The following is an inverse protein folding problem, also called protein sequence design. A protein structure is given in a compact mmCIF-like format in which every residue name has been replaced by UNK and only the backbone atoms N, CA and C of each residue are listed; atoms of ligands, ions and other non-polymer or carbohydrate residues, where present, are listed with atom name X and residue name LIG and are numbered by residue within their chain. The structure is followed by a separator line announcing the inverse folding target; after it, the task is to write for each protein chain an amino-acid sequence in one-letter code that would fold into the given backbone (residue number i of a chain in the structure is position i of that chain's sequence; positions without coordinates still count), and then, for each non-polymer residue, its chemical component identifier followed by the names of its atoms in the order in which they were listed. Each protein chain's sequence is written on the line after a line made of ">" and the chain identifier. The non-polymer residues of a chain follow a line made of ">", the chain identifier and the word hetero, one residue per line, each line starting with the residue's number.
data_IF_154890100506
#
_entry.id   IF_154890100506
#
_cell.length_a   1.000
_cell.length_b   1.000
_cell.length_c   1.000
_cell.angle_alpha   90.00
_cell.angle_beta   90.00
_cell.angle_gamma   90.00
#
_symmetry.space_group_name_H-M   'P 1'
#
loop_
_entity.id
_entity.type
_entity.pdbx_description
1 polymer ?
#
# COMPACT_ATOMS: atom_id res chain seq x y z
N UNK A 1 -8.98 -0.20 -11.25
CA UNK A 1 -7.80 0.02 -10.43
C UNK A 1 -7.12 1.31 -11.41
N UNK A 2 -6.94 1.84 -10.43
CA UNK A 2 -5.54 3.26 -10.67
C UNK A 2 -4.58 2.93 -9.49
N UNK A 3 -3.61 3.35 -9.84
CA UNK A 3 -2.32 3.82 -8.92
C UNK A 3 -1.92 4.69 -9.90
N UNK A 4 -2.13 5.90 -8.52
CA UNK A 4 -1.45 7.09 -9.46
C UNK A 4 -0.01 7.96 -8.40
N UNK A 5 0.83 7.93 -8.69
CA UNK A 5 1.77 8.48 -8.24
C UNK A 5 2.37 10.14 -8.35
N UNK A 6 1.24 10.62 -7.16
CA UNK A 6 0.77 11.79 -7.33
C UNK A 6 2.02 13.00 -6.96
N UNK A 7 3.56 12.69 -6.66
CA UNK A 7 4.50 13.22 -6.47
C UNK A 7 6.04 12.22 -6.69
N UNK A 8 6.82 12.64 -7.03
CA UNK A 8 8.02 12.30 -6.58
C UNK A 8 9.14 12.76 -5.23
N UNK A 9 8.37 13.71 -4.72
CA UNK A 9 8.73 14.31 -3.71
C UNK A 9 9.13 13.33 -2.57
N UNK A 10 9.71 13.02 -1.82
CA UNK A 10 9.38 12.21 -0.38
C UNK A 10 10.93 12.62 0.33
N UNK A 11 10.23 12.58 1.82
CA UNK A 11 11.26 12.93 2.60
C UNK A 11 12.18 11.97 3.45
N UNK A 12 11.85 10.87 3.27
CA UNK A 12 12.39 9.44 3.41
C UNK A 12 13.35 8.85 2.12
N UNK A 13 14.50 8.23 2.64
CA UNK A 13 15.73 7.66 2.06
C UNK A 13 15.99 6.19 1.47
N UNK A 14 14.63 5.44 1.74
CA UNK A 14 14.94 4.02 2.03
C UNK A 14 15.09 3.23 0.81
N UNK A 15 16.39 2.74 1.36
CA UNK A 15 17.23 2.09 0.38
C UNK A 15 16.16 1.15 -0.66
N UNK A 16 15.45 0.51 -0.21
CA UNK A 16 14.89 -0.60 -0.65
C UNK A 16 13.46 -0.07 -1.48
N UNK A 17 13.28 1.19 -1.84
CA UNK A 17 12.41 1.95 -2.52
C UNK A 17 12.70 1.62 -3.80
N UNK A 18 11.72 1.04 -4.55
CA UNK A 18 11.24 0.57 -5.89
C UNK A 18 11.67 1.60 -7.00
N UNK A 19 10.44 2.69 -6.35
CA UNK A 19 10.29 4.11 -7.38
C UNK A 19 11.66 5.33 -7.33
N UNK A 20 12.10 5.11 -5.85
CA UNK A 20 13.13 6.21 -6.16
C UNK A 20 14.51 6.04 -6.21
N UNK A 21 14.66 4.72 -5.92
CA UNK A 21 16.33 4.05 -5.96
C UNK A 21 16.74 4.18 -7.18
N UNK A 22 18.00 4.80 -7.56
CA UNK A 22 18.06 4.61 -8.70
C UNK A 22 17.99 5.54 -9.63
N UNK A 23 16.63 6.54 -9.24
CA UNK A 23 16.40 7.54 -10.01
C UNK A 23 17.41 8.85 -9.94
N UNK A 24 18.18 9.20 -11.30
CA UNK A 24 18.56 10.20 -11.26
C UNK A 24 17.63 11.19 -10.80
N UNK A 25 18.35 12.38 -9.98
CA UNK A 25 17.34 13.42 -9.68
C UNK A 25 16.37 14.06 -11.04
N UNK A 26 15.08 14.13 -11.18
CA UNK A 26 14.72 14.44 -12.23
C UNK A 26 15.16 15.27 -12.84
N UNK A 27 15.89 14.91 -14.18
CA UNK A 27 15.77 15.88 -15.01
C UNK A 27 14.65 17.19 -15.05
N UNK A 28 15.21 18.72 -15.11
CA UNK A 28 14.53 19.33 -14.58
C UNK A 28 13.04 19.45 -15.33
N UNK A 29 12.55 19.26 -16.48
CA UNK A 29 12.43 19.30 -17.13
C UNK A 29 10.61 18.79 -17.86
N UNK A 30 9.89 17.52 -16.88
CA UNK A 30 8.47 17.50 -16.58
C UNK A 30 7.89 18.17 -15.44
N UNK A 31 7.22 19.02 -15.79
CA UNK A 31 6.50 19.52 -13.67
C UNK A 31 5.42 18.40 -14.03
N UNK A 32 4.69 17.98 -12.81
CA UNK A 32 3.73 17.20 -12.32
C UNK A 32 2.94 17.70 -12.78
N UNK A 33 1.94 16.48 -13.24
CA UNK A 33 0.56 17.13 -13.37
C UNK A 33 0.10 17.85 -12.68
N UNK A 34 -0.41 18.95 -12.91
CA UNK A 34 -1.65 20.14 -12.65
C UNK A 34 -2.93 19.18 -12.33
N UNK A 35 -3.61 20.25 -11.71
CA UNK A 35 -5.19 19.60 -10.77
C UNK A 35 -5.86 19.86 -12.44
N UNK A 36 -5.59 20.32 -14.00
CA UNK A 36 -6.37 20.82 -14.73
C UNK A 36 -6.37 19.31 -15.55
N UNK A 37 -5.03 19.18 -15.55
CA UNK A 37 -4.71 17.95 -16.16
C UNK A 37 -5.54 16.87 -15.96
N UNK A 38 -5.26 16.22 -14.24
CA UNK A 38 -5.69 15.34 -13.78
C UNK A 38 -7.07 15.51 -13.91
N UNK A 39 -7.71 16.33 -13.96
CA UNK A 39 -9.67 16.76 -14.26
C UNK A 39 -9.65 15.97 -15.65
N UNK A 40 -8.91 16.64 -16.46
CA UNK A 40 -9.11 16.25 -18.05
C UNK A 40 -8.78 14.44 -18.26
N UNK A 41 -7.83 13.94 -17.45
CA UNK A 41 -7.30 12.14 -17.33
C UNK A 41 -8.52 11.70 -16.67
N UNK A 42 -9.27 12.13 -15.36
CA UNK A 42 -10.35 11.76 -14.59
C UNK A 42 -11.74 11.64 -15.41
N UNK A 43 -11.82 12.30 -16.28
CA UNK A 43 -13.02 12.38 -17.40
C UNK A 43 -13.17 11.54 -18.32
N UNK A 44 -11.97 11.69 -18.48
CA UNK A 44 -11.91 10.11 -19.77
C UNK A 44 -11.70 8.83 -18.86
N UNK A 45 -11.95 8.91 -17.74
CA UNK A 45 -12.10 7.64 -16.86
C UNK A 45 -13.53 6.94 -16.52
N UNK A 46 -13.74 6.08 -16.42
CA UNK A 46 -15.26 5.63 -15.89
C UNK A 46 -15.06 5.41 -14.69
N UNK A 47 -16.03 4.71 -13.77
CA UNK A 47 -15.93 4.23 -12.37
C UNK A 47 -15.15 3.42 -11.96
N UNK A 48 -14.01 4.12 -10.90
CA UNK A 48 -12.91 2.82 -10.33
C UNK A 48 -13.10 2.11 -9.08
N UNK A 49 -12.64 1.07 -9.11
CA UNK A 49 -12.74 0.27 -7.90
C UNK A 49 -12.16 0.75 -6.69
N UNK A 50 -10.93 0.65 -7.19
CA UNK A 50 -10.05 1.30 -6.81
C UNK A 50 -8.54 1.97 -6.83
N UNK A 51 -8.60 3.05 -5.91
CA UNK A 51 -7.82 4.40 -6.68
C UNK A 51 -6.39 4.43 -5.51
N UNK A 52 -5.29 3.74 -5.84
CA UNK A 52 -4.51 4.50 -5.18
C UNK A 52 -3.74 5.42 -5.20
N UNK A 53 -3.00 6.60 -4.39
CA UNK A 53 -2.36 7.37 -4.85
C UNK A 53 -1.25 7.12 -3.97
N UNK A 54 -0.14 6.80 -4.46
CA UNK A 54 1.39 6.54 -4.18
C UNK A 54 2.52 7.66 -4.99
N UNK A 55 3.67 7.44 -5.08
CA UNK A 55 4.67 7.84 -5.36
C UNK A 55 6.01 8.25 -4.00
N UNK A 56 6.53 9.61 -4.30
CA UNK A 56 7.26 9.72 -3.44
C UNK A 56 6.19 9.56 -1.73
N UNK A 57 6.46 10.85 -1.10
CA UNK A 57 5.22 10.57 -0.22
C UNK A 57 3.65 11.31 -0.53
N UNK A 58 2.87 10.65 -0.91
CA UNK A 58 1.88 11.56 -1.14
C UNK A 58 1.44 12.64 -0.52
N UNK A 59 1.37 12.76 0.66
CA UNK A 59 0.85 13.92 1.26
C UNK A 59 1.85 15.13 1.25
N UNK A 60 2.93 14.86 1.09
CA UNK A 60 3.87 16.24 0.42
C UNK A 60 3.26 16.48 -0.79
N UNK A 61 2.70 16.39 -1.52
CA UNK A 61 1.41 16.64 -2.79
C UNK A 61 0.37 18.01 -1.90
N UNK A 62 0.47 19.27 -1.51
CA UNK A 62 -0.34 20.07 -0.99
C UNK A 62 -2.20 20.39 -1.01
N UNK A 63 -1.96 19.85 -3.00
CA UNK A 63 -3.61 19.71 -3.44
C UNK A 63 -4.05 18.32 -3.50
N UNK A 64 -3.45 17.49 -2.13
CA UNK A 64 -3.49 15.77 -2.75
C UNK A 64 -5.31 15.89 -2.13
N UNK A 65 -5.80 16.46 -1.26
CA UNK A 65 -7.42 16.31 -1.04
C UNK A 65 -7.95 17.22 -2.20
N UNK A 66 -7.66 18.01 -2.74
CA UNK A 66 -8.18 18.29 -4.01
C UNK A 66 -8.48 17.94 -5.45
N UNK A 67 -7.42 17.03 -5.81
CA UNK A 67 -7.18 15.86 -6.23
C UNK A 67 -7.84 14.31 -6.08
N UNK A 68 -7.99 14.19 -4.38
CA UNK A 68 -9.07 12.99 -3.88
C UNK A 68 -10.39 13.35 -4.42
N UNK A 69 -10.66 14.83 -4.15
CA UNK A 69 -12.40 14.94 -4.20
C UNK A 69 -12.45 15.07 -6.35
N UNK A 70 -11.84 15.17 -6.61
CA UNK A 70 -11.98 15.43 -7.46
C UNK A 70 -12.34 13.93 -8.62
N UNK A 71 -11.51 12.98 -8.24
CA UNK A 71 -11.41 11.39 -8.51
C UNK A 71 -12.71 11.37 -8.07
N UNK A 72 -13.08 11.46 -6.71
CA UNK A 72 -14.49 11.28 -6.06
C UNK A 72 -15.93 11.68 -6.59
N UNK A 73 -15.52 12.63 -7.24
CA UNK A 73 -16.87 13.44 -8.20
C UNK A 73 -16.83 12.68 -9.27
N UNK A 74 -16.30 12.40 -10.07
CA UNK A 74 -15.66 12.00 -11.29
C UNK A 74 -15.78 10.64 -11.50
N UNK A 75 -14.90 9.90 -10.53
CA UNK A 75 -15.27 8.59 -10.81
C UNK A 75 -15.55 7.08 -10.02
N UNK A 76 -15.98 7.91 -8.96
CA UNK A 76 -16.65 7.31 -7.22
C UNK A 76 -15.48 6.18 -6.92
N UNK A 77 -14.38 6.08 -6.76
CA UNK A 77 -13.69 4.86 -6.33
C UNK A 77 -14.40 4.81 -5.23
N UNK A 78 -14.59 3.25 -5.05
CA UNK A 78 -15.17 2.54 -3.98
C UNK A 78 -13.77 2.42 -2.99
N UNK A 79 -12.74 2.62 -3.18
CA UNK A 79 -11.67 3.01 -2.02
C UNK A 79 -10.65 3.45 -2.51
N UNK A 80 -10.18 4.25 -1.75
CA UNK A 80 -8.78 5.02 -1.98
C UNK A 80 -8.07 5.19 -0.77
N UNK A 81 -6.63 3.98 -1.45
CA UNK A 81 -5.75 4.03 -0.80
C UNK A 81 -4.32 5.08 -0.81
N UNK A 82 -3.78 5.37 0.54
CA UNK A 82 -2.95 6.26 0.80
C UNK A 82 -1.74 6.02 1.67
N UNK A 83 -0.44 4.87 1.00
CA UNK A 83 0.32 4.46 1.66
C UNK A 83 1.01 6.24 2.24
N UNK A 84 1.84 5.88 3.57
CA UNK A 84 2.37 7.24 3.75
C UNK A 84 3.59 6.99 5.11
N UNK A 85 4.82 7.74 4.94
CA UNK A 85 5.87 7.31 5.99
C UNK A 85 6.15 7.60 7.29
N UNK A 86 4.88 8.54 7.51
CA UNK A 86 4.56 8.65 8.59
C UNK A 86 5.04 10.34 9.48
N UNK A 87 5.99 10.98 8.30
CA UNK A 87 6.94 11.62 8.99
C UNK A 87 6.54 13.40 8.92
N UNK A 88 5.55 13.44 8.72
CA UNK A 88 4.90 14.60 8.69
C UNK A 88 2.95 14.89 9.65
N UNK A 89 3.48 14.01 10.90
CA UNK A 89 2.01 14.27 11.50
C UNK A 89 0.99 14.77 11.45
N UNK A 90 1.17 16.20 11.48
CA UNK A 90 0.17 17.45 11.53
C UNK A 90 -0.37 17.16 10.22
N UNK A 91 0.41 17.31 9.39
CA UNK A 91 -0.22 17.79 7.55
C UNK A 91 -0.70 16.75 7.02
N UNK A 92 -0.32 15.12 7.71
CA UNK A 92 -0.99 13.43 6.81
C UNK A 92 -2.20 13.77 7.97
N UNK A 93 -2.42 14.46 9.15
CA UNK A 93 -4.01 14.27 9.97
C UNK A 93 -4.65 15.07 9.43
N UNK A 94 -4.10 16.33 8.97
CA UNK A 94 -4.88 16.99 8.40
C UNK A 94 -5.29 17.30 7.23
N UNK A 95 -4.60 16.86 5.69
CA UNK A 95 -5.21 16.04 4.80
C UNK A 95 -6.30 15.28 4.45
N UNK A 96 -5.60 14.11 5.58
CA UNK A 96 -6.75 12.82 5.67
C UNK A 96 -8.08 13.44 5.85
N UNK A 97 -8.19 14.10 7.52
CA UNK A 97 -9.68 14.62 7.93
C UNK A 97 -10.15 15.52 6.52
N UNK A 98 -9.30 16.14 6.37
CA UNK A 98 -10.01 16.98 4.93
C UNK A 98 -10.64 15.77 3.66
N UNK A 99 -10.19 14.67 3.51
CA UNK A 99 -10.16 14.31 2.55
C UNK A 99 -11.93 13.26 2.89
N UNK A 100 -11.66 12.75 4.17
CA UNK A 100 -12.76 12.22 4.56
C UNK A 100 -13.88 12.97 4.64
N UNK A 101 -13.77 13.98 5.19
CA UNK A 101 -15.14 14.97 4.82
C UNK A 101 -15.65 15.17 3.20
N UNK A 102 -14.80 15.31 2.45
CA UNK A 102 -15.17 15.43 0.98
C UNK A 102 -15.26 14.04 0.02
N UNK A 103 -14.92 12.90 0.61
CA UNK A 103 -15.04 11.80 0.49
C UNK A 103 -16.25 10.67 1.14
N UNK A 104 -17.38 11.67 1.45
CA UNK A 104 -18.10 10.28 2.81
C UNK A 104 -18.34 9.04 2.18
N UNK A 105 -18.24 8.93 0.71
CA UNK A 105 -19.13 7.89 -0.11
C UNK A 105 -17.99 6.04 -0.19
N UNK A 106 -16.68 6.65 -0.50
CA UNK A 106 -15.35 6.09 -0.44
C UNK A 106 -14.96 6.04 0.57
N UNK A 107 -14.24 4.22 1.12
CA UNK A 107 -13.62 4.25 1.97
C UNK A 107 -11.85 4.26 2.00
N UNK A 108 -11.74 5.35 2.93
CA UNK A 108 -10.63 5.76 2.71
C UNK A 108 -9.39 5.44 3.85
N UNK A 109 -8.67 4.53 2.83
CA UNK A 109 -7.60 3.67 3.95
C UNK A 109 -6.13 4.52 3.72
N UNK A 110 -5.83 4.95 4.95
CA UNK A 110 -4.29 5.36 5.17
C UNK A 110 -3.21 4.37 5.80
N UNK A 111 -2.16 3.92 5.12
CA UNK A 111 -1.37 2.54 5.40
C UNK A 111 -0.08 3.34 6.07
N UNK A 112 -0.03 3.48 7.13
CA UNK A 112 1.54 3.50 7.70
C UNK A 112 2.67 2.78 7.18
N UNK A 113 3.60 3.00 6.57
CA UNK A 113 5.26 2.61 6.42
C UNK A 113 5.93 2.06 8.22
N UNK A 114 5.73 0.63 8.17
CA UNK A 114 6.69 0.74 9.17
C UNK A 114 7.15 -0.84 9.59
N UNK A 115 8.51 -0.46 9.27
CA UNK A 115 9.25 -1.67 8.62
C UNK A 115 10.35 -2.12 10.08
N UNK A 116 10.58 -1.87 11.15
CA UNK A 116 10.70 -2.48 12.10
C UNK A 116 10.08 -1.29 13.12
N UNK A 117 10.86 -1.01 14.57
CA UNK A 117 10.67 -1.16 15.79
C UNK A 117 11.94 -0.31 16.37
N UNK A 118 11.29 1.07 16.59
CA UNK A 118 11.97 2.33 17.37
C UNK A 118 13.66 2.63 16.35
N UNK A 119 14.69 2.39 16.78
CA UNK A 119 15.85 2.64 15.81
C UNK A 119 16.06 1.70 14.87
N UNK A 120 15.63 0.41 14.85
CA UNK A 120 15.55 -0.52 13.80
C UNK A 120 14.63 0.17 12.53
N UNK A 121 14.09 1.11 12.68
CA UNK A 121 12.85 1.12 11.50
C UNK A 121 13.81 2.45 10.96
N UNK A 122 14.15 3.51 11.88
CA UNK A 122 14.69 4.49 11.78
C UNK A 122 15.87 4.58 10.47
N UNK A 123 16.97 3.72 11.15
CA UNK A 123 17.74 3.06 10.23
C UNK A 123 17.55 1.98 9.06
N UNK A 124 16.76 1.53 8.87
CA UNK A 124 16.39 1.08 7.94
C UNK A 124 15.83 1.85 6.49
N UNK A 125 15.03 2.82 7.14
CA UNK A 125 14.27 3.96 6.37
C UNK A 125 15.23 4.95 6.15
N UNK A 126 16.35 4.84 6.84
CA UNK A 126 17.19 6.43 6.77
C UNK A 126 16.56 7.73 7.03
N UNK A 127 15.74 7.81 8.18
CA UNK A 127 14.86 8.80 9.02
C UNK A 127 15.13 8.82 9.91
N UNK A 128 16.38 9.27 10.90
CA UNK A 128 16.49 9.73 12.15
C UNK A 128 15.25 10.06 12.98
N UNK A 129 14.97 9.11 14.27
CA UNK A 129 13.88 9.89 15.22
C UNK A 129 12.39 9.58 13.90
N UNK A 130 12.21 8.85 12.92
CA UNK A 130 11.19 8.37 12.29
C UNK A 130 10.06 7.67 12.56
N UNK A 131 10.05 6.53 13.53
CA UNK A 131 9.68 5.60 14.07
C UNK A 131 8.88 6.60 15.26
N UNK A 132 9.65 7.66 15.62
CA UNK A 132 8.33 8.33 16.60
C UNK A 132 7.57 9.28 16.05
N UNK A 133 8.03 9.92 14.88
CA UNK A 133 7.19 10.51 13.94
C UNK A 133 5.87 9.37 13.01
N UNK A 134 6.24 8.42 13.15
CA UNK A 134 5.36 7.71 12.56
C UNK A 134 3.91 7.35 14.11
N UNK A 135 4.63 6.75 14.77
CA UNK A 135 3.97 6.64 16.47
C UNK A 135 2.91 7.86 16.39
N UNK A 136 3.69 9.13 16.06
CA UNK A 136 2.55 10.76 16.63
C UNK A 136 1.61 10.76 15.32
N UNK A 137 2.34 10.31 14.32
CA UNK A 137 1.12 10.06 13.12
C UNK A 137 -0.15 9.65 13.49
N UNK A 138 0.36 8.00 13.80
CA UNK A 138 -0.62 7.15 14.54
C UNK A 138 -1.37 7.88 15.82
N UNK A 139 -1.38 8.20 16.67
CA UNK A 139 -2.10 8.44 17.18
C UNK A 139 -2.82 9.96 16.78
N UNK A 140 -2.49 10.92 16.30
CA UNK A 140 -3.36 11.73 15.42
C UNK A 140 -4.63 10.99 14.65
N UNK A 141 -3.98 10.10 13.70
CA UNK A 141 -4.99 9.46 12.98
C UNK A 141 -6.52 8.80 13.63
N UNK A 142 -5.35 8.46 14.79
CA UNK A 142 -6.67 6.75 15.84
C UNK A 142 -7.91 7.42 16.43
N UNK A 143 -8.40 8.88 16.73
CA UNK A 143 -9.46 9.34 16.92
C UNK A 143 -10.65 9.75 15.57
N UNK A 144 -9.76 9.73 14.82
CA UNK A 144 -10.41 10.05 12.84
C UNK A 144 -11.09 8.38 13.29
N UNK A 145 -10.88 7.48 13.24
CA UNK A 145 -11.74 5.79 13.23
C UNK A 145 -12.92 6.12 13.69
N UNK A 146 -13.42 7.55 14.81
CA UNK A 146 -14.62 7.17 15.49
C UNK A 146 -15.63 8.26 15.28
N UNK A 147 -14.86 9.12 14.47
CA UNK A 147 -15.12 10.18 13.63
C UNK A 147 -15.63 10.09 12.81
N UNK A 148 -15.22 9.01 11.28
CA UNK A 148 -15.68 8.72 10.36
C UNK A 148 -15.71 7.47 10.07
N UNK A 149 -16.64 6.48 9.71
CA UNK A 149 -17.02 5.00 9.71
C UNK A 149 -16.15 4.95 8.45
N UNK A 150 -15.77 5.22 7.23
CA UNK A 150 -15.47 4.87 6.08
C UNK A 150 -13.88 4.87 6.12
N UNK A 151 -13.52 5.52 7.05
CA UNK A 151 -11.70 5.60 7.71
C UNK A 151 -10.97 4.10 8.07
N UNK A 152 -10.33 3.95 7.60
CA UNK A 152 -9.23 2.44 7.62
C UNK A 152 -8.25 2.98 7.65
N UNK A 153 -7.41 2.65 8.92
CA UNK A 153 -6.27 2.60 9.45
C UNK A 153 -5.21 1.22 9.69
N UNK A 154 -4.05 1.82 8.87
CA UNK A 154 -3.52 0.14 8.61
C UNK A 154 -1.24 0.30 9.08
N UNK A 155 -0.94 -0.51 8.99
CA UNK A 155 0.15 -0.72 9.23
C UNK A 155 0.49 -1.21 7.47
N UNK A 156 1.55 -1.07 6.99
CA UNK A 156 2.48 -2.20 6.03
C UNK A 156 3.65 -1.82 6.01
N UNK A 157 4.33 -3.43 6.23
CA UNK A 157 5.88 -3.71 6.25
C UNK A 157 6.31 -4.33 5.48
N UNK A 158 7.32 -3.95 4.64
CA UNK A 158 7.98 -4.33 3.87
C UNK A 158 8.84 -5.35 4.10
N UNK A 159 8.55 -6.62 4.09
CA UNK A 159 9.47 -7.69 3.95
C UNK A 159 11.07 -7.43 3.27
N UNK A 160 11.89 -7.39 3.70
CA UNK A 160 12.85 -7.30 3.32
C UNK A 160 14.19 -8.29 4.67
N UNK A 161 15.82 -8.27 3.40
CA UNK A 161 17.09 -9.38 3.76
C UNK A 161 16.82 -8.08 5.25
N UNK A 162 16.75 -7.49 5.72
CA UNK A 162 17.25 -6.23 6.45
C UNK A 162 15.91 -6.58 8.01
N UNK A 163 15.31 -6.69 7.65
CA UNK A 163 14.16 -7.23 8.41
C UNK A 163 13.55 -8.66 8.97
N UNK A 164 13.80 -9.32 8.16
CA UNK A 164 13.38 -10.61 7.93
C UNK A 164 12.99 -11.24 9.43
N UNK A 165 14.47 -11.01 10.32
CA UNK A 165 14.39 -11.76 11.62
C UNK A 165 13.70 -10.79 12.90
N UNK A 166 13.22 -10.06 12.63
CA UNK A 166 12.86 -9.32 13.40
C UNK A 166 11.03 -8.88 13.22
N UNK A 167 10.89 -9.56 12.12
CA UNK A 167 8.95 -10.01 11.81
C UNK A 167 7.99 -10.39 12.70
N UNK A 168 8.16 -11.24 13.92
CA UNK A 168 7.56 -11.53 14.99
C UNK A 168 7.53 -10.13 16.15
N UNK A 169 8.42 -9.59 15.89
CA UNK A 169 8.50 -8.60 16.78
C UNK A 169 7.97 -6.98 16.19
N UNK A 170 7.47 -7.08 14.77
CA UNK A 170 7.38 -6.18 14.68
C UNK A 170 5.90 -6.34 14.57
N UNK A 171 5.23 -7.48 14.04
CA UNK A 171 4.05 -8.27 13.99
C UNK A 171 3.21 -7.68 15.58
N UNK A 172 3.97 -8.09 16.91
CA UNK A 172 3.61 -8.23 17.98
C UNK A 172 3.98 -6.73 18.08
N UNK A 173 4.48 -5.68 18.43
CA UNK A 173 4.11 -4.15 18.07
C UNK A 173 2.89 -3.78 17.40
N UNK A 174 2.22 -4.11 16.32
CA UNK A 174 1.62 -3.53 15.44
C UNK A 174 0.36 -3.90 15.94
N UNK A 175 0.11 -5.34 16.51
CA UNK A 175 -1.04 -5.76 17.71
C UNK A 175 -1.01 -5.15 18.51
N UNK A 176 -0.17 -4.48 19.54
CA UNK A 176 -0.53 -3.54 20.41
C UNK A 176 -1.29 -2.20 19.92
N UNK A 177 -0.72 -1.73 18.57
CA UNK A 177 -1.76 -0.60 18.69
C UNK A 177 -3.17 -0.69 17.79
N UNK A 178 -3.61 -0.36 19.12
CA UNK A 178 -5.42 -0.69 19.14
C UNK A 178 -6.55 -0.47 18.01
N UNK A 179 -5.75 0.40 17.23
CA UNK A 179 -6.69 1.24 16.55
C UNK A 179 -6.26 0.91 14.83
N UNK A 180 -5.45 0.00 14.99
CA UNK A 180 -4.68 -0.72 13.80
C UNK A 180 -5.47 -1.71 13.51
N UNK A 181 -6.43 -1.50 11.63
CA UNK A 181 -7.08 -2.57 11.43
C UNK A 181 -6.42 -3.43 10.24
N UNK A 182 -5.08 -3.60 10.00
CA UNK A 182 -4.79 -4.35 9.23
C UNK A 182 -3.07 -4.12 8.86
N UNK A 183 -2.55 -5.10 9.25
CA UNK A 183 -1.20 -5.40 9.11
C UNK A 183 -0.83 -6.07 7.87
N UNK A 184 -0.04 -5.51 6.87
CA UNK A 184 0.13 -6.29 5.41
C UNK A 184 1.70 -5.96 5.63
N UNK A 185 1.60 -7.20 5.07
CA UNK A 185 3.37 -7.80 4.85
C UNK A 185 3.90 -7.66 3.19
N UNK A 186 4.43 -7.10 2.67
CA UNK A 186 4.69 -7.29 1.45
C UNK A 186 6.14 -7.04 1.04
N UNK A 187 6.29 -8.82 0.26
CA UNK A 187 7.53 -8.88 -0.20
C UNK A 187 8.45 -7.71 -0.82
N UNK A 188 9.72 -7.57 -0.79
CA UNK A 188 9.95 -6.87 -0.92
C UNK A 188 10.31 -6.75 -2.94
N UNK A 189 10.20 -6.20 -3.84
CA UNK A 189 9.89 -5.85 -4.89
C UNK A 189 10.58 -4.80 -5.64
N UNK A 190 10.45 -5.16 -6.98
CA UNK A 190 10.92 -3.95 -8.33
C UNK A 190 12.56 -3.66 -8.72
N UNK A 191 13.24 -2.97 -9.00
CA UNK A 191 14.21 -2.65 -9.19
C UNK A 191 14.84 -2.19 -8.07
N UNK A 192 16.21 -1.84 -7.42
CA UNK A 192 16.32 -1.60 -6.11
C UNK A 192 17.72 -1.14 -6.50
N UNK A 193 18.40 -0.13 -5.82
CA UNK A 193 19.43 0.39 -5.72
C UNK A 193 20.63 -0.79 -5.37
N UNK A 194 20.18 -1.33 -4.26
CA UNK A 194 20.75 -2.73 -3.78
C UNK A 194 20.07 -3.82 -3.85
N UNK A 195 20.24 -4.62 -5.28
CA UNK A 195 19.64 -5.93 -5.26
C UNK A 195 19.71 -6.66 -3.66
N UNK A 196 20.52 -6.58 -2.85
CA UNK A 196 20.71 -7.56 -1.66
C UNK A 196 19.50 -7.29 -0.61
N UNK A 197 19.02 -6.03 -0.53
CA UNK A 197 17.56 -6.32 0.32
C UNK A 197 16.91 -7.31 -0.52
N UNK A 198 16.63 -8.11 -1.49
CA UNK A 198 15.81 -8.95 -2.20
C UNK A 198 16.23 -10.32 -1.48
N UNK A 199 17.64 -10.45 -1.30
CA UNK A 199 18.15 -11.98 -0.98
C UNK A 199 17.20 -12.42 1.13
N UNK A 200 15.98 -12.66 0.23
CA UNK A 200 15.17 -12.50 1.36
C UNK A 200 14.83 -14.22 2.15
N UNK A 201 14.93 -15.09 2.95
CA UNK A 201 14.60 -16.42 3.35
C UNK A 201 13.38 -16.40 3.01
N UNK A 202 12.92 -17.39 2.45
CA UNK A 202 11.00 -17.43 2.19
C UNK A 202 10.73 -18.28 2.94
N UNK A 203 11.56 -19.01 3.87
CA UNK A 203 10.92 -19.87 4.95
C UNK A 203 10.58 -18.64 6.09
N UNK A 204 11.37 -18.18 6.47
CA UNK A 204 11.07 -16.68 6.95
C UNK A 204 9.27 -15.96 6.70
N UNK A 205 9.93 -15.20 5.05
CA UNK A 205 8.10 -15.15 4.80
C UNK A 205 6.95 -16.24 5.28
N UNK A 206 7.32 -17.10 4.89
CA UNK A 206 6.16 -18.00 4.80
C UNK A 206 5.67 -18.23 6.42
N UNK A 207 6.88 -18.21 7.07
CA UNK A 207 5.94 -17.81 9.29
C UNK A 207 5.40 -16.86 9.38
N UNK A 208 5.64 -15.47 8.44
CA UNK A 208 4.75 -14.57 9.04
C UNK A 208 3.59 -14.44 8.40
N UNK A 209 3.79 -14.67 7.08
CA UNK A 209 2.38 -14.73 5.90
C UNK A 209 1.34 -15.83 6.52
N UNK A 210 1.81 -16.95 7.01
CA UNK A 210 1.14 -18.48 7.77
C UNK A 210 0.15 -17.98 9.22
N UNK A 211 1.47 -16.58 10.26
CA UNK A 211 0.65 -16.30 11.30
C UNK A 211 -0.19 -15.21 11.55
N UNK A 212 0.10 -14.37 10.37
CA UNK A 212 -1.26 -12.91 10.35
C UNK A 212 -2.57 -14.01 9.43
N UNK A 213 -2.22 -15.25 8.78
CA UNK A 213 -3.71 -15.97 7.95
C UNK A 213 -4.63 -16.13 9.03
N UNK A 214 -3.59 -16.90 9.91
CA UNK A 214 -4.44 -17.81 11.38
C UNK A 214 -5.08 -16.66 12.24
N UNK A 215 -4.18 -15.73 12.68
CA UNK A 215 -5.06 -14.58 13.37
C UNK A 215 -6.04 -14.15 12.59
N UNK A 216 -6.05 -14.08 11.09
CA UNK A 216 -7.87 -13.77 10.50
C UNK A 216 -7.98 -14.68 10.84
N UNK A 217 -7.97 -16.13 10.46
CA UNK A 217 -9.03 -17.08 10.36
C UNK A 217 -9.55 -17.38 12.22
N UNK A 218 -8.53 -17.06 13.23
CA UNK A 218 -9.19 -17.12 14.43
C UNK A 218 -9.93 -16.08 14.92
N UNK A 219 -10.28 -14.97 14.16
CA UNK A 219 -10.49 -13.58 14.51
C UNK A 219 -10.14 -12.83 15.74
N UNK A 220 -8.86 -13.23 15.75
CA UNK A 220 -7.75 -12.07 16.89
C UNK A 220 -7.60 -11.31 16.42
N UNK A 221 -7.18 -10.91 14.69
CA UNK A 221 -6.69 -10.06 14.16
C UNK A 221 -8.01 -9.37 13.49
N UNK A 222 -7.74 -7.73 13.90
CA UNK A 222 -8.75 -6.89 13.49
C UNK A 222 -8.86 -6.85 11.51
N UNK A 223 -10.21 -7.10 11.43
CA UNK A 223 -10.27 -6.77 9.64
C UNK A 223 -11.09 -5.54 9.48
N UNK A 224 -10.71 -5.20 8.55
CA UNK A 224 -11.63 -3.92 7.16
C UNK A 224 -13.25 -3.80 7.94
N UNK A 225 -13.43 -2.83 8.45
CA UNK A 225 -14.70 -2.14 8.97
C UNK A 225 -16.16 -2.32 7.65
N UNK A 226 -15.53 -1.84 6.51
CA UNK A 226 -16.06 -1.73 5.12
C UNK A 226 -17.05 -2.65 4.80
N UNK A 227 -17.82 -2.84 3.78
CA UNK A 227 -19.07 -3.88 3.47
C UNK A 227 -18.08 -4.86 2.05
N UNK A 228 -17.73 -5.79 2.22
CA UNK A 228 -17.20 -7.10 1.87
C UNK A 228 -15.69 -7.01 2.43
N UNK A 229 -15.43 -6.57 3.56
CA UNK A 229 -14.52 -7.08 4.26
C UNK A 229 -13.86 -8.46 4.55
N UNK A 230 -14.92 -9.41 4.81
CA UNK A 230 -14.70 -10.75 4.31
C UNK A 230 -14.36 -11.12 3.69
N UNK A 231 -14.72 -10.82 2.80
CA UNK A 231 -14.30 -11.23 0.98
C UNK A 231 -12.44 -10.74 1.34
N UNK A 232 -12.36 -9.59 1.27
CA UNK A 232 -11.05 -8.72 1.34
C UNK A 232 -9.79 -9.78 2.17
N UNK A 233 -10.69 -10.52 3.20
CA UNK A 233 -9.78 -11.01 4.33
C UNK A 233 -9.38 -12.59 3.36
N UNK A 234 -10.06 -13.38 3.19
CA UNK A 234 -9.92 -14.38 2.84
C UNK A 234 -9.60 -14.25 1.35
N UNK A 235 -9.58 -13.33 0.40
CA UNK A 235 -8.57 -12.75 -0.53
C UNK A 235 -7.08 -12.56 0.21
N UNK A 236 -6.94 -11.99 0.95
CA UNK A 236 -5.57 -11.70 1.54
C UNK A 236 -5.09 -12.67 1.94
N UNK A 237 -5.68 -13.89 2.37
CA UNK A 237 -4.72 -15.42 2.62
C UNK A 237 -3.97 -16.19 1.63
N UNK A 238 -5.86 -16.01 0.21
CA UNK A 238 -5.26 -16.66 -1.08
C UNK A 238 -3.73 -15.75 -1.23
N UNK A 239 -3.78 -14.97 -1.39
CA UNK A 239 -2.80 -13.77 -2.24
C UNK A 239 -1.54 -14.30 -2.22
N UNK A 240 -1.22 -14.25 -0.42
CA UNK A 240 -0.34 -14.67 0.78
C UNK A 240 0.52 -15.98 -0.09
N UNK A 241 -0.33 -16.80 -0.07
CA UNK A 241 0.28 -18.28 -0.43
C UNK A 241 0.50 -17.88 -2.30
N UNK A 242 -0.27 -17.20 -2.88
CA UNK A 242 0.23 -17.33 -4.32
C UNK A 242 1.78 -16.11 -3.85
N UNK A 243 1.94 -15.79 -3.46
CA UNK A 243 3.20 -14.47 -3.33
C UNK A 243 4.34 -15.56 -3.10
N UNK A 244 4.19 -16.23 -2.04
CA UNK A 244 4.96 -16.96 -2.11
C UNK A 244 5.66 -18.36 -3.01
N UNK A 245 4.77 -18.81 -3.29
CA UNK A 245 4.59 -19.62 -4.86
C UNK A 245 5.24 -19.07 -5.54
N UNK A 246 4.54 -18.06 -6.12
CA UNK A 246 5.43 -17.02 -7.29
C UNK A 246 6.95 -16.74 -6.57
N UNK A 247 7.23 -16.69 -5.61
CA UNK A 247 8.73 -16.21 -5.15
C UNK A 247 9.44 -17.62 -5.19
N UNK A 248 8.86 -18.86 -4.41
CA UNK A 248 9.98 -19.58 -4.62
C UNK A 248 10.09 -20.47 -6.61
N UNK A 249 8.86 -20.25 -7.09
CA UNK A 249 8.75 -20.97 -8.53
C UNK A 249 8.29 -19.56 -9.05
N UNK A 250 9.63 -18.61 -10.08
CA UNK A 250 9.23 -17.51 -10.62
C UNK A 250 8.29 -17.64 -12.36
N UNK A 251 7.24 -17.92 -11.94
CA UNK A 251 6.15 -18.63 -12.75
C UNK A 251 4.57 -17.83 -12.49
N UNK A 252 3.95 -17.20 -13.60
CA UNK A 252 2.91 -17.20 -13.72
C UNK A 252 1.40 -17.58 -13.15
N UNK A 253 0.90 -17.79 -11.96
CA UNK A 253 0.42 -19.02 -11.54
C UNK A 253 -1.32 -18.35 -11.97
N UNK A 254 -1.41 -16.88 -12.30
CA UNK A 254 -2.81 -16.70 -12.43
C UNK A 254 -2.43 -15.81 -13.73
N UNK A 255 -4.22 -15.68 -14.11
CA UNK A 255 -4.46 -14.27 -15.52
C UNK A 255 -4.01 -12.91 -14.76
N UNK A 256 -2.74 -12.27 -15.89
CA UNK A 256 -2.80 -10.93 -14.95
C UNK A 256 -3.38 -9.93 -16.02
N UNK A 257 -4.35 -9.00 -14.98
CA UNK A 257 -5.11 -7.91 -15.37
C UNK A 257 -3.99 -6.77 -15.57
N UNK A 258 -2.84 -6.19 -15.21
CA UNK A 258 -2.21 -5.48 -16.11
C UNK A 258 -2.25 -4.39 -17.04
N UNK A 259 -2.82 -3.32 -17.54
CA UNK A 259 -2.60 -2.93 -18.23
C UNK A 259 -4.09 -3.17 -18.70
N UNK A 260 -5.37 -3.70 -18.11
CA UNK A 260 -6.55 -3.94 -18.90
C UNK A 260 -7.56 -3.77 -17.35
N UNK A 261 -7.15 -4.20 -16.38
CA UNK A 261 -7.95 -3.58 -15.04
C UNK A 261 -7.31 -2.79 -13.89
N UNK A 262 -6.18 -2.62 -14.61
CA UNK A 262 -4.71 -1.98 -13.54
C UNK A 262 -3.83 -0.78 -14.61
N UNK A 263 -3.83 0.08 -13.99
CA UNK A 263 -3.04 1.34 -14.58
C UNK A 263 -2.39 1.97 -13.89
N UNK A 264 -1.16 2.41 -14.20
CA UNK A 264 -0.57 2.96 -13.17
C UNK A 264 0.18 4.64 -13.93
N UNK A 265 -0.19 5.73 -13.15
CA UNK A 265 -0.26 6.73 -13.99
C UNK A 265 1.03 7.39 -13.09
N UNK A 266 2.21 8.13 -13.38
CA UNK A 266 3.28 8.82 -12.94
C UNK A 266 2.77 10.51 -12.95
N UNK A 267 3.27 11.34 -11.97
CA UNK A 267 3.46 12.90 -11.58
C UNK A 267 3.52 13.00 -12.97
N UNK A 268 4.47 12.75 -13.72
CA UNK A 268 4.54 13.34 -15.04
C UNK A 268 3.58 12.90 -16.28
N UNK A 269 2.85 11.87 -15.94
CA UNK A 269 1.73 11.80 -16.89
C UNK A 269 2.01 10.28 -17.81
N UNK A 270 3.33 9.95 -17.83
CA UNK A 270 3.52 8.50 -17.89
C UNK A 270 2.90 7.49 -17.73
N UNK A 271 2.20 6.88 -18.24
CA UNK A 271 1.30 5.41 -18.07
C UNK A 271 2.00 4.17 -18.39
N UNK A 272 1.64 3.45 -17.56
CA UNK A 272 2.52 2.20 -16.80
C UNK A 272 1.72 0.85 -16.82
N UNK A 273 1.40 -0.67 -17.66
CA UNK A 273 0.99 -1.51 -17.13
C UNK A 273 0.87 -1.87 -15.78
N UNK A 274 2.04 -1.52 -15.06
CA UNK A 274 2.08 -2.16 -13.55
C UNK A 274 3.36 -1.61 -13.11
N UNK A 275 3.43 -1.42 -11.78
CA UNK A 275 4.43 -0.77 -11.02
C UNK A 275 5.91 -1.59 -11.08
N UNK A 276 5.87 -3.05 -11.66
CA UNK A 276 6.78 -4.17 -11.25
C UNK A 276 7.33 -3.88 -12.78
N UNK A 277 7.00 -3.61 -13.91
CA UNK A 277 7.12 -3.60 -15.40
C UNK A 277 6.95 -1.94 -15.70
N UNK A 278 7.83 -1.15 -15.44
CA UNK A 278 7.79 0.36 -15.50
C UNK A 278 8.13 0.69 -16.55
N UNK A 279 7.88 -0.27 -18.13
CA UNK A 279 7.83 0.67 -19.24
C UNK A 279 6.98 0.66 -19.32
N UNK A 280 6.99 2.36 -20.28
CA UNK A 280 6.27 3.42 -20.93
C UNK A 280 5.33 2.71 -21.81
N UNK A 281 3.83 2.88 -21.69
CA UNK A 281 2.85 2.77 -23.34
C UNK A 281 2.49 3.80 -23.49
N UNK A 282 3.04 5.36 -22.82
CA UNK A 282 2.60 6.48 -23.25
C UNK A 282 2.63 7.71 -22.73
N UNK A 283 3.02 9.22 -22.59
CA UNK A 283 2.42 9.51 -22.04
C UNK A 283 1.19 10.23 -22.46
N UNK A 284 0.26 10.76 -20.73
CA UNK A 284 -0.96 11.42 -21.34
C UNK A 284 -1.23 12.81 -21.84
N UNK A 285 -0.14 13.39 -22.57
CA UNK A 285 -0.05 15.06 -22.42
C UNK A 285 -0.20 14.39 -23.97
N UNK A 286 1.13 13.25 -24.65
CA UNK A 286 1.19 13.46 -26.15
C UNK A 286 -0.30 12.84 -26.76
N UNK A 287 -1.25 12.59 -25.43
CA UNK A 287 -2.29 11.62 -26.60
C UNK A 287 -3.91 12.77 -25.85
N UNK A 288 -3.44 13.60 -25.79
CA UNK A 288 -5.05 14.75 -25.26
C UNK A 288 -5.55 14.75 -23.53
N UNK A 289 -4.47 13.34 -23.12
CA UNK A 289 -5.32 12.98 -21.77
C UNK A 289 -6.18 11.58 -21.80
N UNK A 290 -5.87 10.94 -23.07
CA UNK A 290 -6.92 10.15 -23.57
C UNK A 290 -6.25 8.41 -23.07
N UNK A 291 -6.51 8.17 -22.08
CA UNK A 291 -5.70 7.20 -21.77
C UNK A 291 -5.99 6.03 -22.14
N UNK A 292 -7.40 5.84 -23.01
CA UNK A 292 -7.85 4.38 -24.02
C UNK A 292 -7.31 4.95 -25.67
N UNK A 293 -6.56 6.29 -25.82
CA UNK A 293 -5.94 6.44 -27.07
C UNK A 293 -4.34 5.86 -26.77
N UNK A 294 -3.49 5.93 -25.46
CA UNK A 294 -2.47 5.44 -25.09
C UNK A 294 -2.70 3.86 -25.24
N UNK A 295 -3.94 3.50 -24.57
CA UNK A 295 -3.82 1.81 -24.30
C UNK A 295 -4.28 0.80 -25.64
N UNK A 296 -4.49 2.03 -27.07
CA UNK A 296 -4.88 1.56 -28.20
C UNK A 296 -3.11 1.49 -29.41
N UNK A 297 -2.48 2.15 -29.09
CA UNK A 297 -1.05 2.62 -29.27
C UNK A 297 -0.54 1.22 -29.53
N UNK A 298 0.51 0.80 -30.49
CA UNK A 298 1.24 0.18 -30.68
C UNK A 298 1.81 -1.05 -29.92
N UNK A 299 2.95 0.35 -28.92
CA UNK A 299 3.53 0.60 -27.45
C UNK A 299 2.85 -0.52 -26.42
N UNK A 300 1.59 -0.25 -26.30
CA UNK A 300 0.78 -0.34 -25.42
C UNK A 300 0.28 -1.82 -25.53
N UNK A 301 0.29 -1.82 -27.02
CA UNK A 301 -0.69 -3.51 -27.39
C UNK A 301 0.95 -4.61 -27.16
N UNK A 302 1.80 -3.70 -27.70
CA UNK A 302 3.02 -4.78 -27.49
C UNK A 302 3.21 -5.65 -26.40
N UNK A 303 2.96 -4.66 -24.99
CA UNK A 303 3.25 -4.77 -24.29
C UNK A 303 2.45 -5.74 -23.38
N UNK A 304 0.82 -5.69 -23.95
CA UNK A 304 -0.20 -6.22 -23.23
C UNK A 304 -0.35 -7.71 -23.93
N UNK A 305 -0.01 -7.99 -25.02
CA UNK A 305 0.38 -9.50 -25.53
C UNK A 305 1.52 -9.81 -24.56
N UNK A 306 2.69 -9.19 -24.70
CA UNK A 306 3.70 -9.73 -23.92
C UNK A 306 3.12 -10.25 -22.03
N UNK A 307 2.01 -9.83 -21.72
CA UNK A 307 2.01 -10.06 -20.24
C UNK A 307 0.68 -10.82 -20.82
N UNK A 308 0.11 -11.28 -21.79
CA UNK A 308 -1.05 -12.02 -22.29
C UNK A 308 0.11 -13.59 -22.24
N UNK A 309 1.34 -13.08 -22.92
CA UNK A 309 1.88 -14.66 -23.05
C UNK A 309 2.52 -14.73 -22.00
N UNK A 310 2.46 -14.31 -21.28
CA UNK A 310 2.86 -15.10 -19.43
C UNK A 310 4.53 -14.56 -19.45
N UNK A 311 5.10 -13.69 -20.19
CA UNK A 311 6.64 -13.33 -20.16
C UNK A 311 7.08 -12.59 -18.82
N UNK A 312 5.87 -12.59 -17.85
CA UNK A 312 6.46 -12.30 -16.75
C UNK A 312 5.57 -12.73 -15.25
N UNK A 313 6.25 -12.71 -14.01
CA UNK A 313 6.02 -13.03 -13.25
C UNK A 313 5.95 -12.16 -11.85
N UNK A 314 5.37 -11.94 -10.91
CA UNK A 314 5.68 -10.95 -9.89
C UNK A 314 4.87 -11.14 -8.60
N UNK A 315 5.65 -10.61 -7.42
CA UNK A 315 4.79 -10.83 -6.20
C UNK A 315 4.40 -9.69 -5.60
N UNK A 316 3.87 -9.08 -6.74
CA UNK A 316 3.15 -7.47 -6.07
C UNK A 316 1.79 -8.06 -5.74
N UNK A 317 1.03 -7.07 -4.31
CA UNK A 317 0.02 -7.65 -3.89
C UNK A 317 -1.19 -7.03 -4.26
N UNK A 318 -1.30 -5.80 -4.93
CA UNK A 318 -2.25 -4.95 -5.64
C UNK A 318 -2.74 -5.58 -7.33
N UNK A 319 -1.66 -6.20 -7.68
CA UNK A 319 -2.42 -6.98 -9.37
C UNK A 319 -2.69 -8.12 -8.71
N UNK A 320 -2.60 -8.90 -7.49
CA UNK A 320 -3.15 -10.55 -6.82
C UNK A 320 -4.45 -9.55 -6.76
N UNK A 321 -4.41 -8.58 -6.38
CA UNK A 321 -6.35 -8.28 -5.49
C UNK A 321 -7.08 -8.54 -7.08
N UNK A 322 -6.89 -7.50 -7.92
CA UNK A 322 -7.70 -7.74 -8.94
C UNK A 322 -7.62 -9.23 -10.05
N UNK A 323 -6.23 -9.78 -9.46
CA UNK A 323 -6.35 -11.37 -10.43
C UNK A 323 -6.59 -12.50 -9.86
N UNK A 324 -6.87 -12.28 -8.29
CA UNK A 324 -7.60 -13.24 -7.40
C UNK A 324 -9.27 -13.48 -7.90
N UNK A 325 -9.76 -11.87 -7.44
CA UNK A 325 -11.21 -11.42 -7.65
C UNK A 325 -12.21 -12.01 -8.98
N UNK A 326 -11.05 -11.41 -10.01
CA UNK A 326 -11.43 -11.73 -11.41
C UNK A 326 -11.38 -12.68 -11.82
N UNK A 327 -10.61 -13.64 -11.41
CA UNK A 327 -10.57 -15.19 -12.28
C UNK A 327 -11.43 -16.61 -11.18
N UNK A 328 -12.36 -17.02 -11.88
CA UNK A 328 -13.60 -17.80 -11.19
C UNK A 328 -12.41 -18.79 -10.76
N UNK A 329 -11.65 -19.67 -11.77
CA UNK A 329 -10.66 -20.32 -11.13
C UNK A 329 -10.45 -19.99 -9.42
N UNK A 330 -10.21 -19.25 -9.12
CA UNK A 330 -10.18 -19.00 -7.83
C UNK A 330 -10.83 -19.06 -6.93
N UNK A 331 -12.16 -19.08 -7.20
CA UNK A 331 -14.01 -19.07 -6.57
C UNK A 331 -13.46 -19.78 -5.46
N UNK A 332 -13.35 -21.29 -5.82
CA UNK A 332 -13.44 -22.28 -4.84
C UNK A 332 -12.71 -21.98 -3.52
N UNK A 333 -11.26 -21.40 -3.92
CA UNK A 333 -9.97 -21.22 -2.75
C UNK A 333 -10.64 -20.13 -1.81
N UNK A 334 -11.46 -19.16 -2.71
CA UNK A 334 -11.83 -17.62 -1.90
C UNK A 334 -13.11 -18.38 -0.81
N UNK A 335 -14.21 -19.35 -1.15
CA UNK A 335 -15.18 -19.54 -0.34
C UNK A 335 -14.20 -20.40 0.51
N UNK A 336 -13.63 -21.55 0.44
CA UNK A 336 -12.50 -22.05 1.51
C UNK A 336 -12.36 -20.97 2.35
N UNK A 337 -11.58 -20.35 2.07
CA UNK A 337 -10.85 -18.98 3.44
C UNK A 337 -12.20 -18.83 3.01
N UNK A 338 -13.25 -17.81 2.91
CA UNK A 338 -14.15 -16.79 3.31
C UNK A 338 -15.04 -18.32 4.79
N UNK A 339 -14.91 -18.88 4.36
CA UNK A 339 -15.94 -19.65 5.18
C UNK A 339 -14.94 -20.33 6.58
N UNK A 340 -13.76 -20.85 6.27
CA UNK A 340 -12.65 -20.86 7.18
C UNK A 340 -12.73 -19.20 8.39
N UNK A 341 -12.64 -18.45 7.94
CA UNK A 341 -12.72 -17.24 8.72
C UNK A 341 -13.70 -17.03 9.89
N UNK A 342 -13.40 -16.26 10.88
CA UNK A 342 -13.98 -16.23 12.54
C UNK A 342 -15.48 -15.60 11.69
N UNK A 343 -16.71 -15.94 12.40
CA UNK A 343 -18.00 -15.25 12.62
C UNK A 343 -17.53 -13.30 12.76
N UNK A 344 -18.06 -12.14 11.78
CA UNK A 344 -17.96 -11.09 12.41
C UNK A 344 -18.47 -11.12 14.14
N UNK A 345 -17.96 -10.43 15.27
CA UNK A 345 -18.27 -10.39 16.69
C UNK A 345 -17.85 -11.42 16.93
N UNK A 346 -16.91 -12.07 17.23
CA UNK A 346 -16.30 -12.51 18.29
C UNK A 346 -14.34 -12.20 18.23
N UNK A 347 -14.84 -11.11 19.04
CA UNK A 347 -13.72 -10.35 20.00
C UNK A 347 -13.27 -11.26 20.83
N UNK A 348 -11.75 -11.66 20.62
CA UNK A 348 -11.74 -12.61 21.72
C UNK A 348 -11.89 -11.73 23.12
N UNK A 349 -12.62 -12.54 24.47
CA UNK A 349 -12.61 -11.67 25.69
C UNK A 349 -11.36 -11.55 26.07
N UNK A 350 -11.29 -9.89 26.46
CA UNK A 350 -10.07 -8.80 26.84
C UNK A 350 -9.74 -10.04 28.24
N UNK A 351 -8.63 -10.58 27.44
CA UNK A 351 -7.43 -11.83 28.65
C UNK A 351 -6.94 -10.23 29.02
N UNK A 352 -7.17 -10.13 30.64
CA UNK A 352 -6.79 -9.29 31.35
C UNK A 352 -5.30 -9.23 30.93
N UNK A 353 -5.12 -7.18 31.13
CA UNK A 353 -4.49 -6.68 30.30
C UNK A 353 -3.74 -5.67 30.98
N UNK A 354 -3.34 -5.95 32.74
CA UNK A 354 -2.51 -4.61 33.86
C UNK A 354 -1.47 -3.80 32.48
N UNK A 355 -1.68 -2.85 32.89
CA UNK A 355 -0.78 -1.16 32.99
C UNK A 355 -0.10 -1.25 32.00
N UNK A 356 -0.01 -0.28 30.85
CA UNK A 356 0.67 0.10 30.27
C UNK A 356 1.67 0.84 30.94
N UNK A 357 3.10 0.64 31.49
CA UNK A 357 3.90 1.28 31.75
C UNK A 357 4.97 2.11 30.76
N UNK A 358 5.05 2.96 31.00
CA UNK A 358 5.57 4.25 29.98
C UNK A 358 7.38 3.89 29.77
N UNK A 359 7.42 3.19 28.77
CA UNK A 359 8.86 3.91 28.98
C UNK A 359 8.99 5.04 28.63
N UNK A 360 9.55 5.89 29.50
CA UNK A 360 10.31 6.87 29.21
C UNK A 360 12.05 7.18 28.97
N UNK A 361 12.31 7.54 28.30
CA UNK A 361 13.78 7.19 27.83
C UNK A 361 14.51 8.25 29.65
N UNK A 362 15.23 7.32 30.52
CA UNK A 362 16.10 7.99 31.67
C UNK A 362 16.89 8.86 31.09
N UNK A 363 16.19 10.32 31.94
CA UNK A 363 17.02 11.00 32.03
C UNK A 363 18.54 11.09 33.21
N UNK A 364 19.29 11.38 32.05
CA UNK A 364 20.44 11.84 32.51
C UNK A 364 20.98 12.87 33.52
N UNK A 365 20.95 12.50 34.84
CA UNK A 365 21.26 13.41 36.18
C UNK A 365 22.54 14.16 35.84
N UNK A 366 22.69 15.42 35.44
CA UNK A 366 24.13 15.45 36.01
C UNK A 366 24.46 16.26 37.27
N UNK A 367 25.98 15.20 37.73
CA UNK A 367 26.19 15.42 39.03
C UNK A 367 27.14 16.51 38.61
N UNK A 368 26.58 17.41 39.06
CA UNK A 368 28.21 18.60 39.69
C UNK A 368 28.73 18.25 40.16
N UNK A 369 30.48 18.41 39.89
CA UNK A 369 31.50 18.72 41.46
C UNK A 369 32.44 19.89 40.33
#
# INVERSE_FOLDING_TARGET
>A
QLTFFVTRKCNARCPFCFYLAGAEPPVAHDPELSLPEIERIAGGLGSLLWLAFSGGEPFLRRDLPEISRLFYRRNRPAIMLYPTNGLTPELIAEQTERILRDCPRSVIAVKLSLDGVGEAHDRLRGTPGGFAKVIETYERLAPLLDRYPQFELGVNTVFCRANQDHMDGIADFVARLKRIRTHTVSLVRGELADAGYKQVDLGKYQRIAQRLGDELRRGVAPVYAFRGARLKAAQDIVQRRMILRTAREPQRLVDCYAGRLNLVLSETGEVYPCETRMQSLGNVRDHDYDLRAIMRAAPARATLDSIARRECACTHECYFVTNILFNPRLYPALTTEYLALAPPGRAAPDAGRDTAETARPASTARTGS
#
